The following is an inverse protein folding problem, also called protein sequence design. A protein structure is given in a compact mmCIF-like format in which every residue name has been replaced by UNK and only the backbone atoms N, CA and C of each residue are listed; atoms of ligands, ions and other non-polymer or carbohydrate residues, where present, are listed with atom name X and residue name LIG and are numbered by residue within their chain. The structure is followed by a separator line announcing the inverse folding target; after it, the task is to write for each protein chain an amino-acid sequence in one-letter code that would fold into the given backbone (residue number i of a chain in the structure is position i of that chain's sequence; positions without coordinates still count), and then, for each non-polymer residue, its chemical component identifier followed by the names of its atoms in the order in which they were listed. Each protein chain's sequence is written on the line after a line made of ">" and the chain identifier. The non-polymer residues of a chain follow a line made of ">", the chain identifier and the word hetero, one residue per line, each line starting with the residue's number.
data_IF_911941739324
#
_entry.id   IF_911941739324
#
_cell.length_a   1.000
_cell.length_b   1.000
_cell.length_c   1.000
_cell.angle_alpha   90.00
_cell.angle_beta   90.00
_cell.angle_gamma   90.00
#
_symmetry.space_group_name_H-M   'P 1'
#
loop_
_entity.id
_entity.type
_entity.pdbx_description
1 polymer ?
#
# COMPACT_ATOMS: atom_id res chain seq x y z
N UNK A 1 -7.40 11.96 -2.05
CA UNK A 1 -7.33 11.41 -3.69
C UNK A 1 -6.33 10.02 -3.85
N UNK A 2 -7.19 8.98 -4.73
CA UNK A 2 -6.24 7.92 -5.14
C UNK A 2 -5.31 8.42 -6.53
N UNK A 3 -4.40 8.39 -6.79
CA UNK A 3 -3.74 8.74 -7.90
C UNK A 3 -2.58 7.32 -8.16
N UNK A 4 -2.09 7.34 -9.51
CA UNK A 4 -1.47 6.56 -10.43
C UNK A 4 -0.38 6.71 -10.27
N UNK A 5 1.07 6.41 -9.99
CA UNK A 5 2.36 7.31 -10.25
C UNK A 5 2.71 7.03 -11.25
N UNK A 6 4.00 7.06 -12.05
CA UNK A 6 4.32 7.33 -13.23
C UNK A 6 5.42 5.52 -13.36
N UNK A 7 5.84 5.46 -11.89
CA UNK A 7 7.15 4.36 -11.51
C UNK A 7 6.33 3.56 -10.34
N UNK A 8 6.45 2.24 -10.14
CA UNK A 8 6.11 1.38 -8.97
C UNK A 8 7.59 2.01 -8.16
N UNK A 9 6.49 2.40 -6.59
CA UNK A 9 7.33 2.92 -5.25
C UNK A 9 7.64 1.59 -4.75
N UNK A 10 9.18 0.90 -4.56
CA UNK A 10 9.28 -0.18 -3.41
C UNK A 10 8.93 0.11 -1.94
N UNK A 11 7.49 0.04 -1.49
CA UNK A 11 7.38 0.73 -0.23
C UNK A 11 7.70 -0.89 0.70
N UNK A 12 8.64 -0.85 1.17
CA UNK A 12 8.83 -2.77 2.37
C UNK A 12 9.14 -2.91 1.04
N UNK A 13 9.51 -3.04 0.18
CA UNK A 13 10.09 -3.82 -0.90
C UNK A 13 8.90 -4.08 -2.31
N UNK A 14 7.82 -3.90 -1.66
CA UNK A 14 6.78 -4.17 -2.05
C UNK A 14 6.32 -2.83 -3.09
N UNK A 15 6.35 -3.40 -4.77
CA UNK A 15 5.74 -2.00 -5.68
C UNK A 15 4.79 -1.60 -5.30
N UNK A 16 3.86 -0.41 -5.22
CA UNK A 16 3.30 0.38 -5.08
C UNK A 16 2.77 1.35 -6.10
N UNK A 17 2.32 1.45 -7.38
CA UNK A 17 1.77 2.03 -8.14
C UNK A 17 0.27 3.30 -7.72
N UNK A 18 -0.06 2.19 -6.92
CA UNK A 18 -1.50 3.24 -6.61
C UNK A 18 -1.49 3.50 -5.78
N UNK A 19 -1.53 5.47 -5.03
CA UNK A 19 -1.59 5.61 -3.77
C UNK A 19 -2.53 6.67 -3.43
N UNK A 20 -2.98 6.76 -2.15
CA UNK A 20 -4.08 7.76 -2.28
C UNK A 20 -4.08 9.26 -0.96
N UNK A 21 -3.66 9.62 -1.62
CA UNK A 21 -2.93 11.59 -0.85
C UNK A 21 -3.84 11.76 -0.10
N UNK A 22 -3.59 12.17 1.44
CA UNK A 22 -5.05 11.97 2.53
C UNK A 22 -4.59 14.09 2.97
N UNK A 23 -5.72 14.90 2.60
CA UNK A 23 -5.27 16.23 3.26
C UNK A 23 -4.82 16.31 4.32
N UNK A 24 -5.02 15.65 5.31
CA UNK A 24 -4.07 15.10 6.73
C UNK A 24 -2.86 14.95 6.74
N UNK A 25 -2.48 14.95 5.97
CA UNK A 25 -0.20 14.94 6.22
C UNK A 25 0.06 13.91 5.66
N UNK A 26 -0.60 12.72 5.34
CA UNK A 26 -0.06 11.79 4.65
C UNK A 26 -0.57 10.71 3.22
N UNK A 27 0.66 9.72 2.89
CA UNK A 27 0.02 9.19 1.89
C UNK A 27 -0.32 7.84 2.70
N UNK A 28 -1.83 7.24 2.23
CA UNK A 28 -2.14 5.74 2.13
C UNK A 28 -1.10 5.05 1.04
N UNK A 29 -1.43 3.55 1.89
CA UNK A 29 0.22 2.95 0.58
C UNK A 29 -0.63 1.46 0.33
N UNK A 30 -2.19 0.92 0.92
CA UNK A 30 -2.67 -0.15 1.02
C UNK A 30 -3.56 0.16 -0.11
N UNK A 31 -3.52 -1.41 -0.67
CA UNK A 31 -4.59 -1.89 -2.12
C UNK A 31 -5.79 -1.64 -1.80
N UNK A 32 -6.42 -1.92 -0.58
CA UNK A 32 -7.96 -1.31 -0.34
C UNK A 32 -8.20 -0.63 0.74
N UNK A 33 -8.80 0.77 -0.01
CA UNK A 33 -9.51 1.70 0.95
C UNK A 33 -10.46 1.46 1.48
N UNK A 34 -10.37 1.34 3.28
CA UNK A 34 -10.89 1.19 4.29
C UNK A 34 -10.71 2.25 5.10
N UNK A 35 -11.27 2.75 6.08
CA UNK A 35 -10.80 4.14 6.98
C UNK A 35 -10.11 3.32 7.63
N UNK A 36 -10.17 2.16 8.30
CA UNK A 36 -9.16 1.75 9.26
C UNK A 36 -8.05 1.81 9.09
N UNK A 37 -7.51 0.91 7.73
CA UNK A 37 -6.26 0.90 7.23
C UNK A 37 -5.69 1.38 6.96
N UNK A 38 -5.86 3.35 6.56
CA UNK A 38 -5.59 4.67 6.56
C UNK A 38 -4.27 5.02 7.78
N UNK A 39 -4.33 3.96 8.60
CA UNK A 39 -4.15 4.06 10.15
C UNK A 39 -2.55 3.32 10.23
N UNK A 40 -2.39 2.51 9.12
CA UNK A 40 -1.86 1.28 9.52
C UNK A 40 -0.33 1.46 8.55
N UNK A 41 -1.06 1.47 7.03
CA UNK A 41 -0.17 1.52 6.01
C UNK A 41 0.29 3.04 5.57
N UNK A 42 0.67 3.57 5.91
CA UNK A 42 1.50 4.75 5.80
C UNK A 42 3.03 5.41 5.29
N UNK A 43 2.80 6.50 4.58
CA UNK A 43 3.95 7.55 4.71
C UNK A 43 3.55 8.62 4.96
N UNK A 44 3.64 8.80 6.39
CA UNK A 44 3.27 10.56 6.81
C UNK A 44 4.29 11.02 7.46
N UNK A 45 5.35 12.65 6.82
CA UNK A 45 5.69 13.36 6.93
C UNK A 45 4.95 14.14 8.08
N UNK A 46 4.21 14.20 8.05
CA UNK A 46 3.13 14.80 9.59
C UNK A 46 1.16 14.50 9.26
N UNK A 47 1.38 13.60 9.91
CA UNK A 47 0.06 12.94 9.75
C UNK A 47 -1.06 13.54 11.21
N UNK A 48 -2.14 14.17 10.86
CA UNK A 48 -2.64 15.08 12.38
C UNK A 48 -3.90 15.42 11.68
N UNK A 49 -5.10 16.53 12.54
CA UNK A 49 -6.50 16.46 12.61
C UNK A 49 -5.84 18.26 11.12
N UNK A 50 -5.38 17.88 10.09
CA UNK A 50 -5.51 18.69 8.83
C UNK A 50 -6.97 18.70 8.24
N UNK A 51 -7.28 20.00 8.48
CA UNK A 51 -8.83 20.24 6.91
C UNK A 51 -8.82 21.48 6.35
N UNK A 52 -8.09 21.30 4.81
CA UNK A 52 -7.62 21.86 4.07
C UNK A 52 -9.06 22.99 3.34
N UNK A 53 -10.11 22.53 4.44
CA UNK A 53 -11.56 23.47 3.86
C UNK A 53 -11.91 24.62 4.74
N UNK A 54 -10.77 24.69 6.05
CA UNK A 54 -10.88 25.58 6.85
C UNK A 54 -10.34 26.99 6.89
N UNK A 55 -9.94 27.75 5.84
CA UNK A 55 -9.21 28.33 5.06
C UNK A 55 -8.75 28.35 3.49
N UNK A 56 -9.07 29.49 2.66
CA UNK A 56 -8.80 29.43 1.53
C UNK A 56 -7.88 29.09 0.70
N UNK A 57 -6.46 28.92 1.79
CA UNK A 57 -5.15 29.16 1.13
C UNK A 57 -4.65 28.06 1.40
N UNK A 58 -5.34 27.13 2.15
CA UNK A 58 -4.57 25.48 2.37
C UNK A 58 -4.88 24.72 1.12
N UNK A 59 -3.67 24.52 0.42
CA UNK A 59 -3.21 23.20 -0.66
C UNK A 59 -3.08 22.44 -0.13
N UNK A 60 -3.37 20.89 -1.44
CA UNK A 60 -2.98 19.93 -1.35
C UNK A 60 -1.92 19.72 -3.13
N UNK A 61 -0.87 20.05 -3.01
CA UNK A 61 -0.10 20.35 -4.72
C UNK A 61 0.99 18.83 -4.73
N UNK A 62 0.86 18.49 -6.28
CA UNK A 62 1.41 16.93 -6.34
C UNK A 62 2.13 16.91 -7.65
N UNK A 63 3.06 16.64 -7.69
CA UNK A 63 3.91 16.43 -9.04
C UNK A 63 4.63 15.01 -9.02
N UNK A 64 4.81 15.09 -10.39
CA UNK A 64 4.94 13.23 -11.02
C UNK A 64 6.01 13.54 -11.98
N UNK A 65 6.98 13.34 -11.64
CA UNK A 65 8.12 13.64 -13.22
C UNK A 65 8.91 12.63 -13.63
N UNK A 66 8.35 11.06 -13.07
CA UNK A 66 8.65 9.96 -13.35
C UNK A 66 9.94 9.24 -12.75
N UNK A 67 10.83 9.70 -12.32
CA UNK A 67 11.73 10.00 -11.56
C UNK A 67 11.41 9.63 -9.80
N UNK A 68 10.93 11.08 -9.74
CA UNK A 68 10.33 11.36 -8.18
C UNK A 68 8.57 11.80 -7.69
N UNK A 69 8.28 11.02 -7.22
CA UNK A 69 6.44 12.08 -6.92
C UNK A 69 6.72 12.24 -5.87
N UNK A 70 6.46 14.16 -5.27
CA UNK A 70 6.05 15.02 -4.65
C UNK A 70 4.63 15.53 -4.34
N UNK A 71 3.98 15.31 -2.85
CA UNK A 71 3.51 16.02 -2.19
C UNK A 71 3.27 17.11 -1.49
N UNK A 72 2.72 17.99 -1.76
CA UNK A 72 2.78 19.47 -0.61
C UNK A 72 1.78 19.43 -0.04
N UNK A 73 1.53 19.89 0.94
CA UNK A 73 0.54 20.31 2.07
C UNK A 73 1.60 21.76 2.55
N UNK A 74 0.34 22.65 1.63
CA UNK A 74 0.87 24.06 2.11
C UNK A 74 -0.01 24.89 2.79
N UNK A 75 0.18 25.58 3.59
CA UNK A 75 -0.85 26.04 4.46
C UNK A 75 -2.21 25.08 5.40
N UNK A 76 -1.60 23.74 5.61
CA UNK A 76 -2.40 23.02 6.06
C UNK A 76 -2.52 23.44 7.67
N UNK A 77 -3.91 23.60 7.90
CA UNK A 77 -4.81 24.08 8.88
C UNK A 77 -5.36 22.79 9.78
N UNK A 78 -4.53 23.33 11.51
CA UNK A 78 -4.98 22.32 12.68
C UNK A 78 -6.55 22.71 12.69
N UNK A 79 -7.46 21.72 12.93
CA UNK A 79 -8.69 21.98 13.17
C UNK A 79 -8.79 22.67 14.44
N UNK A 80 -8.06 22.41 15.25
CA UNK A 80 -7.96 22.75 16.89
C UNK A 80 -6.95 23.85 17.00
N UNK A 81 -6.82 24.77 16.40
CA UNK A 81 -6.19 25.72 16.40
C UNK A 81 -5.86 26.49 14.53
N UNK A 82 -6.48 27.13 14.16
CA UNK A 82 -7.02 27.60 13.08
C UNK A 82 -5.83 28.85 12.77
N UNK A 83 -5.29 29.59 13.66
CA UNK A 83 -4.08 30.16 12.92
C UNK A 83 -2.51 29.43 13.08
N UNK A 84 -2.47 27.90 13.21
CA UNK A 84 -1.31 27.42 13.25
C UNK A 84 -1.38 26.55 11.55
N UNK A 85 -0.87 27.10 10.64
CA UNK A 85 -0.41 26.72 9.11
C UNK A 85 0.68 26.19 9.50
N UNK A 86 0.67 24.89 8.72
CA UNK A 86 1.50 23.65 8.62
C UNK A 86 2.30 23.59 7.06
N UNK A 87 3.65 23.70 6.87
CA UNK A 87 3.60 23.89 5.56
C UNK A 87 5.29 22.68 5.34
N UNK A 88 4.60 21.71 4.64
CA UNK A 88 5.44 20.36 4.73
C UNK A 88 5.47 19.71 3.48
N UNK A 89 6.22 18.85 2.89
CA UNK A 89 6.55 17.90 1.81
C UNK A 89 6.81 17.17 1.92
N UNK A 90 6.26 15.61 1.22
CA UNK A 90 7.04 14.38 0.73
C UNK A 90 7.59 14.29 -0.56
N UNK A 91 8.90 13.68 -0.82
CA UNK A 91 9.21 13.29 -2.06
C UNK A 91 9.75 11.43 -2.05
N UNK A 92 8.99 10.99 -2.30
CA UNK A 92 9.45 9.56 -3.09
C UNK A 92 10.15 9.40 -4.19
N UNK A 93 11.40 9.07 -3.89
CA UNK A 93 12.07 8.73 -5.61
C UNK A 93 12.02 7.11 -5.68
N UNK A 94 11.98 6.92 -6.66
CA UNK A 94 12.12 5.92 -7.86
C UNK A 94 13.12 4.55 -6.80
N UNK A 95 13.72 5.11 -6.36
CA UNK A 95 15.17 4.00 -5.67
C UNK A 95 14.46 3.66 -4.49
N UNK A 96 13.33 4.17 -4.08
CA UNK A 96 13.24 3.71 -2.58
C UNK A 96 13.04 4.87 -1.21
N UNK A 97 14.05 5.90 -1.80
CA UNK A 97 14.40 6.59 -0.91
C UNK A 97 13.33 7.77 -0.61
N UNK A 98 13.01 7.96 1.07
CA UNK A 98 12.03 9.04 0.86
C UNK A 98 12.21 10.36 1.55
N UNK A 99 11.60 11.84 1.31
CA UNK A 99 12.47 12.47 2.33
C UNK A 99 10.95 13.50 2.68
N UNK A 100 11.40 13.56 3.82
CA UNK A 100 10.22 14.41 4.22
C UNK A 100 10.81 16.34 4.62
N UNK A 101 10.15 17.23 4.11
CA UNK A 101 10.67 18.46 4.27
C UNK A 101 9.91 19.36 5.30
N UNK A 102 10.06 20.07 5.98
CA UNK A 102 8.99 20.52 6.84
C UNK A 102 9.76 22.69 6.87
N UNK A 103 8.83 22.98 6.26
CA UNK A 103 9.42 24.73 5.99
C UNK A 103 8.68 25.74 7.15
N UNK A 104 7.29 24.99 6.99
CA UNK A 104 6.88 26.08 8.61
C UNK A 104 5.80 25.21 9.46
N UNK A 105 6.50 25.54 10.30
CA UNK A 105 5.87 24.23 11.65
C UNK A 105 6.01 25.30 13.08
N UNK A 106 3.96 26.14 12.91
CA UNK A 106 4.41 26.83 14.21
C UNK A 106 4.19 26.18 15.49
N UNK A 107 4.33 25.11 15.31
CA UNK A 107 4.27 24.47 16.83
C UNK A 107 4.75 23.09 16.48
N UNK A 108 5.54 22.54 17.73
CA UNK A 108 6.30 21.72 18.28
C UNK A 108 5.67 19.96 17.80
N UNK A 109 5.56 19.06 16.98
CA UNK A 109 5.07 18.02 16.48
C UNK A 109 4.20 17.50 18.03
N UNK A 110 5.08 16.91 18.83
CA UNK A 110 5.07 16.39 19.99
C UNK A 110 3.42 17.47 21.12
N UNK A 111 2.98 18.71 20.63
CA UNK A 111 2.87 19.62 21.30
C UNK A 111 1.46 19.55 20.38
N UNK A 112 1.36 18.56 19.30
CA UNK A 112 -0.17 18.94 18.60
C UNK A 112 -0.58 17.98 19.37
N UNK A 113 -2.29 17.98 19.63
CA UNK A 113 -3.18 17.56 20.44
C UNK A 113 -3.63 16.12 19.63
N UNK A 114 -3.26 14.46 19.98
CA UNK A 114 -3.76 13.63 19.61
C UNK A 114 -4.77 12.72 20.14
N UNK A 115 -5.71 13.51 20.74
CA UNK A 115 -6.71 12.86 21.43
C UNK A 115 -8.17 12.40 20.58
N UNK A 116 -8.72 13.20 19.40
CA UNK A 116 -9.37 13.42 18.30
C UNK A 116 -8.89 12.59 17.46
N UNK A 117 -7.60 12.85 16.78
CA UNK A 117 -6.43 12.16 15.60
C UNK A 117 -5.21 11.69 16.29
N UNK A 118 -5.02 10.50 15.69
CA UNK A 118 -3.87 10.57 16.05
C UNK A 118 -2.66 11.56 15.08
N UNK A 119 -1.25 11.42 15.64
CA UNK A 119 -0.35 12.53 15.09
C UNK A 119 0.85 11.69 14.91
N UNK A 120 1.17 11.28 13.59
CA UNK A 120 2.21 10.66 13.61
C UNK A 120 3.34 10.83 12.48
N UNK A 121 4.18 10.90 12.55
CA UNK A 121 5.35 11.29 11.83
C UNK A 121 6.57 9.93 11.25
N UNK A 122 6.28 9.14 10.23
CA UNK A 122 7.27 8.31 9.84
C UNK A 122 6.65 7.19 8.97
N UNK A 123 6.22 5.78 8.84
CA UNK A 123 6.42 5.14 8.00
C UNK A 123 5.04 4.11 8.66
N UNK A 124 4.73 3.29 8.20
CA UNK A 124 4.36 2.05 8.88
C UNK A 124 3.74 1.25 7.57
N UNK A 125 3.53 -0.16 7.70
CA UNK A 125 3.12 -1.14 7.12
C UNK A 125 2.44 -2.23 7.97
N UNK A 126 1.50 -2.59 7.45
CA UNK A 126 0.98 -3.82 7.69
C UNK A 126 0.46 -5.25 6.80
N UNK A 127 -0.10 -6.31 7.23
CA UNK A 127 -0.63 -6.96 6.37
C UNK A 127 -2.39 -7.55 6.86
N UNK A 128 -3.15 -8.17 6.14
CA UNK A 128 -4.67 -8.47 6.20
C UNK A 128 -4.21 -9.74 6.24
N UNK A 129 -4.84 -10.48 7.71
CA UNK A 129 -5.31 -12.05 7.92
C UNK A 129 -6.90 -12.15 7.60
N UNK A 130 -7.22 -13.07 7.04
CA UNK A 130 -8.42 -13.39 7.27
C UNK A 130 -9.14 -14.61 7.93
N UNK A 131 -9.13 -14.34 9.34
CA UNK A 131 -10.05 -15.47 10.10
C UNK A 131 -11.33 -15.60 10.14
N UNK A 132 -11.85 -17.06 9.92
CA UNK A 132 -13.00 -17.39 10.14
C UNK A 132 -13.42 -17.98 11.64
N UNK A 133 -14.85 -17.16 11.70
CA UNK A 133 -14.85 -17.41 13.19
C UNK A 133 -16.03 -17.55 13.55
N UNK A 134 -17.27 -18.35 14.33
CA UNK A 134 -18.51 -18.68 14.15
C UNK A 134 -18.98 -18.37 13.00
N UNK A 135 -18.56 -19.08 11.61
CA UNK A 135 -19.14 -18.57 10.23
C UNK A 135 -18.95 -17.02 9.95
N UNK A 136 -18.20 -16.30 10.29
CA UNK A 136 -18.13 -14.90 10.23
C UNK A 136 -16.62 -14.73 9.67
N UNK A 137 -16.41 -14.24 8.44
CA UNK A 137 -14.99 -13.58 7.90
C UNK A 137 -14.34 -12.69 8.60
N UNK A 138 -13.81 -12.58 9.62
CA UNK A 138 -13.18 -11.37 10.44
C UNK A 138 -11.96 -11.10 9.69
N UNK A 139 -11.41 -9.67 9.37
CA UNK A 139 -10.37 -9.57 8.56
C UNK A 139 -9.75 -9.02 10.07
N UNK A 140 -8.11 -8.84 10.35
CA UNK A 140 -7.33 -8.17 10.92
C UNK A 140 -6.47 -7.81 10.20
N UNK A 141 -5.99 -6.65 11.16
CA UNK A 141 -4.63 -6.05 10.36
C UNK A 141 -3.60 -6.52 11.51
N UNK A 142 -2.54 -6.75 11.11
CA UNK A 142 -1.57 -7.09 11.55
C UNK A 142 -0.34 -5.61 10.99
N UNK A 143 0.37 -4.77 12.02
CA UNK A 143 0.91 -3.98 12.36
C UNK A 143 2.34 -4.68 12.52
N UNK A 144 3.25 -4.99 11.28
CA UNK A 144 4.81 -5.60 11.35
C UNK A 144 6.05 -4.79 11.51
N UNK A 145 5.59 -3.28 11.04
CA UNK A 145 6.73 -2.30 11.06
C UNK A 145 6.33 -0.98 11.35
N UNK A 146 6.74 -0.30 11.72
CA UNK A 146 6.62 1.35 12.03
C UNK A 146 7.81 1.69 12.49
N UNK A 147 8.02 3.09 11.81
CA UNK A 147 9.38 4.10 12.38
C UNK A 147 8.66 4.72 12.93
N UNK A 148 8.99 5.35 13.20
CA UNK A 148 7.99 6.71 14.03
C UNK A 148 9.09 7.66 14.23
N UNK A 149 8.51 8.94 14.26
CA UNK A 149 9.89 10.29 14.46
C UNK A 149 9.39 11.66 14.97
N UNK A 150 8.32 10.72 16.09
CA UNK A 150 7.10 11.89 16.66
C UNK A 150 7.97 12.80 17.67
N UNK A 151 8.65 12.31 18.28
CA UNK A 151 9.19 12.63 19.24
C UNK A 151 10.79 12.88 19.02
N UNK A 152 11.09 13.48 17.75
CA UNK A 152 12.19 14.13 17.11
C UNK A 152 11.82 15.51 16.97
N UNK A 153 13.02 16.01 17.31
CA UNK A 153 13.11 17.44 17.36
C UNK A 153 12.58 18.38 15.72
N UNK A 154 11.30 18.69 15.44
CA UNK A 154 11.11 18.43 13.98
C UNK A 154 10.82 20.10 13.88
N UNK A 155 11.29 20.83 13.75
CA UNK A 155 11.70 22.76 13.48
C UNK A 155 11.21 22.77 12.02
N UNK A 156 10.87 24.80 11.63
CA UNK A 156 11.47 24.83 10.33
C UNK A 156 12.53 24.71 9.19
N UNK A 157 12.40 24.23 8.20
CA UNK A 157 13.45 23.86 7.60
C UNK A 157 14.19 22.72 7.90
N UNK A 158 13.87 21.89 8.94
CA UNK A 158 14.75 20.60 8.44
C UNK A 158 13.98 19.27 7.63
N UNK A 159 14.93 18.83 7.47
CA UNK A 159 14.65 17.75 6.49
C UNK A 159 14.87 16.17 6.96
N UNK A 160 13.95 15.00 7.24
CA UNK A 160 13.99 14.05 7.32
C UNK A 160 14.56 12.80 5.85
N UNK A 161 15.53 12.19 6.37
CA UNK A 161 15.94 11.55 4.71
C UNK A 161 15.77 10.07 5.11
N UNK A 162 14.82 9.30 4.78
CA UNK A 162 15.25 7.66 4.91
C UNK A 162 15.60 7.36 3.30
N UNK A 163 16.72 6.45 3.82
CA UNK A 163 17.39 5.62 2.48
C UNK A 163 16.78 4.15 2.88
N UNK A 164 16.81 4.05 1.30
CA UNK A 164 15.99 2.87 1.10
C UNK A 164 17.09 1.04 1.19
N UNK A 165 16.57 0.71 2.24
CA UNK A 165 17.99 -0.41 1.94
C UNK A 165 17.60 -2.23 1.66
N UNK A 166 18.65 -2.64 0.84
CA UNK A 166 18.04 -3.52 0.28
C UNK A 166 16.87 -4.61 0.60
N UNK A 167 16.43 -5.44 0.38
CA UNK A 167 15.11 -6.16 1.09
C UNK A 167 14.90 -8.04 0.71
N UNK A 168 14.42 -8.71 1.04
CA UNK A 168 14.35 -10.13 0.45
C UNK A 168 13.47 -9.67 -0.74
N UNK A 169 12.76 -9.03 -0.84
CA UNK A 169 11.63 -9.23 -2.42
C UNK A 169 12.11 -8.47 -3.00
N UNK A 170 13.55 -7.61 -3.03
CA UNK A 170 14.25 -7.72 -4.43
C UNK A 170 14.81 -8.75 -4.98
N UNK A 171 15.01 -10.08 -4.46
CA UNK A 171 15.54 -11.31 -5.40
C UNK A 171 14.69 -12.03 -5.86
N UNK A 172 14.53 -12.17 -7.14
CA UNK A 172 13.93 -13.04 -7.75
C UNK A 172 14.03 -14.23 -8.25
N UNK A 173 15.33 -14.48 -7.57
CA UNK A 173 15.14 -16.17 -8.16
C UNK A 173 16.23 -17.01 -6.59
N UNK A 174 15.72 -18.28 -6.45
CA UNK A 174 16.34 -18.66 -5.24
C UNK A 174 17.58 -18.93 -5.03
N UNK A 175 18.77 -18.52 -6.28
CA UNK A 175 20.10 -18.80 -5.56
C UNK A 175 20.24 -16.84 -5.67
N UNK A 176 19.82 -16.22 -6.12
CA UNK A 176 20.14 -14.60 -5.54
C UNK A 176 19.54 -14.54 -3.84
N UNK A 177 18.02 -14.99 -3.76
CA UNK A 177 17.67 -14.83 -2.52
C UNK A 177 18.55 -15.68 -0.98
N UNK A 178 19.37 -16.54 -1.70
CA UNK A 178 19.97 -17.73 -0.88
C UNK A 178 20.99 -16.73 -0.45
N UNK A 179 21.88 -16.49 -1.89
CA UNK A 179 22.98 -15.26 -1.48
C UNK A 179 22.79 -13.91 -1.38
N UNK A 180 21.66 -13.26 -0.76
CA UNK A 180 21.40 -11.96 -0.59
C UNK A 180 22.53 -11.22 0.10
N UNK A 181 22.15 -9.92 0.11
CA UNK A 181 23.19 -9.21 0.46
C UNK A 181 22.13 -7.94 0.84
N UNK A 182 21.68 -8.26 2.20
CA UNK A 182 20.97 -7.68 3.36
C UNK A 182 21.07 -7.82 4.34
N UNK A 183 20.59 -7.05 5.16
CA UNK A 183 20.65 -6.89 7.03
C UNK A 183 19.47 -8.34 7.19
N UNK A 184 18.25 -8.77 6.19
CA UNK A 184 17.24 -9.71 6.53
C UNK A 184 17.70 -11.13 6.59
N UNK A 185 17.26 -12.07 7.15
CA UNK A 185 17.30 -13.31 6.75
C UNK A 185 16.41 -13.65 5.61
N UNK A 186 16.56 -13.83 4.07
CA UNK A 186 15.72 -14.49 3.20
C UNK A 186 15.88 -15.37 2.98
N UNK A 187 14.73 -16.44 3.06
CA UNK A 187 14.24 -17.55 2.95
C UNK A 187 13.53 -17.54 1.05
N UNK A 188 13.53 -18.08 0.72
CA UNK A 188 13.04 -18.88 -0.85
C UNK A 188 11.65 -19.87 -0.51
N UNK A 189 10.70 -19.41 -1.33
CA UNK A 189 9.69 -20.32 -1.26
C UNK A 189 9.64 -20.73 -2.70
N UNK A 190 9.72 -22.21 -2.97
CA UNK A 190 9.46 -22.78 -4.19
C UNK A 190 7.96 -22.52 -4.75
N UNK A 191 7.13 -22.89 -3.81
CA UNK A 191 5.85 -22.78 -4.45
C UNK A 191 5.12 -21.59 -4.93
N UNK A 192 5.54 -20.32 -4.24
CA UNK A 192 5.31 -19.38 -4.89
C UNK A 192 6.34 -18.15 -5.78
N UNK A 193 7.48 -18.52 -5.81
CA UNK A 193 8.74 -18.51 -6.39
C UNK A 193 8.50 -17.04 -6.15
N UNK A 194 9.06 -16.70 -4.58
CA UNK A 194 8.74 -15.50 -3.76
C UNK A 194 10.31 -15.44 -2.62
N UNK A 195 10.83 -14.72 -2.77
CA UNK A 195 11.84 -14.41 -1.89
C UNK A 195 11.52 -13.32 -0.40
N UNK A 196 11.31 -14.10 0.86
CA UNK A 196 11.47 -13.32 1.75
C UNK A 196 11.67 -13.45 2.34
N UNK A 197 11.77 -12.80 3.77
CA UNK A 197 11.99 -12.76 5.11
C UNK A 197 11.08 -13.44 6.36
N UNK A 198 9.52 -13.93 5.47
CA UNK A 198 8.63 -14.62 6.25
C UNK A 198 7.77 -13.41 7.19
N UNK A 199 8.12 -12.06 6.80
CA UNK A 199 7.25 -11.49 7.25
C UNK A 199 7.12 -9.61 6.27
N UNK A 200 5.77 -10.25 5.75
CA UNK A 200 5.95 -8.91 4.85
C UNK A 200 4.51 -9.44 4.37
N UNK A 201 3.80 -8.52 3.36
CA UNK A 201 2.41 -8.40 3.05
C UNK A 201 1.71 -9.95 2.06
N UNK A 202 2.97 -10.85 1.86
CA UNK A 202 2.49 -11.95 1.32
C UNK A 202 2.25 -13.07 3.02
N UNK A 203 2.41 -12.68 4.13
CA UNK A 203 2.37 -13.75 5.18
C UNK A 203 1.32 -14.38 4.97
N UNK A 204 0.33 -14.23 4.71
CA UNK A 204 -0.93 -15.16 4.74
C UNK A 204 -0.70 -16.35 3.70
N UNK A 205 -0.46 -16.04 2.39
CA UNK A 205 0.00 -17.01 1.13
C UNK A 205 1.37 -17.78 1.61
N UNK A 206 1.99 -17.12 2.33
CA UNK A 206 3.73 -17.98 2.78
C UNK A 206 3.20 -19.20 3.78
N UNK A 207 2.03 -18.96 4.92
CA UNK A 207 2.02 -19.57 5.55
C UNK A 207 0.82 -21.05 4.80
N UNK A 208 0.27 -20.28 3.84
CA UNK A 208 -0.93 -21.28 3.26
C UNK A 208 0.15 -22.28 2.03
N UNK A 209 1.16 -22.00 1.50
CA UNK A 209 2.09 -23.07 0.77
C UNK A 209 2.72 -23.58 1.55
N UNK A 210 2.93 -23.49 3.32
CA UNK A 210 4.05 -24.16 4.04
C UNK A 210 5.07 -23.56 3.46
N UNK A 211 5.43 -22.68 3.71
CA UNK A 211 6.92 -21.88 3.25
C UNK A 211 7.43 -21.56 4.30
N UNK A 212 6.64 -21.78 5.73
CA UNK A 212 7.37 -21.92 6.82
C UNK A 212 7.98 -22.87 7.50
N UNK A 213 7.94 -24.11 6.45
CA UNK A 213 8.85 -25.26 7.18
C UNK A 213 9.68 -25.76 5.85
N UNK A 214 9.16 -25.48 4.55
CA UNK A 214 9.87 -25.63 3.37
C UNK A 214 10.84 -25.25 2.60
N UNK A 215 11.21 -23.91 2.55
CA UNK A 215 11.48 -22.40 2.52
C UNK A 215 13.01 -22.92 2.04
N UNK A 216 14.10 -22.33 1.48
CA UNK A 216 15.18 -22.43 0.64
C UNK A 216 16.45 -21.29 1.74
N UNK A 217 17.23 -21.59 2.82
CA UNK A 217 18.26 -21.10 2.88
C UNK A 217 19.27 -21.05 1.95
N UNK A 218 19.74 -21.93 1.65
CA UNK A 218 21.09 -22.43 1.37
C UNK A 218 21.17 -22.73 -0.21
N UNK A 219 21.93 -22.01 -0.99
CA UNK A 219 21.70 -22.24 -2.70
C UNK A 219 21.98 -23.63 -3.11
N UNK A 220 22.82 -24.61 -2.76
CA UNK A 220 22.84 -25.60 -2.71
C UNK A 220 21.11 -26.49 -2.49
N UNK A 221 20.30 -26.09 -2.16
CA UNK A 221 18.72 -26.86 -1.69
C UNK A 221 18.18 -25.93 -2.88
N UNK A 222 18.56 -24.77 -3.59
CA UNK A 222 17.71 -24.40 -4.92
C UNK A 222 17.48 -25.57 -5.76
N UNK A 223 16.64 -25.76 -6.59
CA UNK A 223 15.92 -26.55 -7.85
C UNK A 223 17.03 -25.82 -8.92
N UNK A 224 17.49 -26.98 -9.31
CA UNK A 224 17.84 -27.15 -11.00
C UNK A 224 17.45 -26.46 -12.15
N UNK A 225 18.17 -24.74 -12.44
CA UNK A 225 17.10 -23.84 -13.13
C UNK A 225 16.52 -24.85 -14.56
N UNK A 226 15.84 -25.44 -14.65
CA UNK A 226 15.40 -26.34 -15.94
C UNK A 226 15.54 -24.70 -16.61
N UNK A 227 16.65 -24.89 -18.04
CA UNK A 227 16.40 -23.99 -19.11
C UNK A 227 15.08 -23.93 -19.77
N UNK A 228 14.10 -23.62 -19.80
CA UNK A 228 13.03 -23.69 -20.33
C UNK A 228 13.60 -22.56 -21.95
N UNK A 229 13.88 -23.30 -22.71
CA UNK A 229 14.14 -22.91 -23.93
C UNK A 229 12.64 -21.60 -24.31
N UNK A 230 12.55 -20.78 -24.43
CA UNK A 230 11.57 -19.32 -24.72
C UNK A 230 10.90 -20.20 -25.65
N UNK A 231 9.29 -20.93 -25.32
CA UNK A 231 8.39 -20.65 -26.67
C UNK A 231 8.11 -19.00 -27.27
N UNK A 232 8.49 -18.95 -28.27
CA UNK A 232 8.48 -17.72 -29.33
C UNK A 232 6.79 -17.17 -29.02
N UNK A 233 6.60 -16.30 -29.10
CA UNK A 233 4.57 -15.66 -29.39
C UNK A 233 3.87 -16.01 -28.00
N UNK A 234 3.70 -15.00 -27.57
CA UNK A 234 2.09 -14.57 -26.83
C UNK A 234 1.21 -15.34 -26.09
N UNK A 235 1.81 -15.52 -24.90
CA UNK A 235 0.27 -16.60 -23.92
C UNK A 235 0.36 -15.32 -22.66
N UNK A 236 -0.48 -15.21 -22.77
CA UNK A 236 -1.03 -14.26 -21.28
C UNK A 236 -1.09 -15.51 -20.03
N UNK A 237 -0.54 -14.90 -18.96
CA UNK A 237 -0.71 -15.63 -17.53
C UNK A 237 -2.02 -15.07 -17.28
N UNK A 238 -3.22 -16.36 -17.64
CA UNK A 238 -4.14 -16.35 -16.58
C UNK A 238 -4.03 -17.01 -15.03
N UNK A 239 -4.40 -16.14 -14.00
CA UNK A 239 -4.56 -16.99 -12.68
C UNK A 239 -5.58 -18.11 -13.10
N UNK A 240 -5.39 -19.14 -12.82
CA UNK A 240 -6.86 -20.27 -12.64
C UNK A 240 -7.14 -20.51 -10.78
N UNK A 241 -7.76 -20.00 -10.64
CA UNK A 241 -7.91 -20.07 -9.11
C UNK A 241 -9.19 -21.75 -9.43
N UNK A 242 -8.49 -22.87 -8.72
CA UNK A 242 -9.12 -24.19 -8.67
C UNK A 242 -10.09 -24.42 -7.58
N UNK A 243 -11.44 -24.04 -8.95
CA UNK A 243 -12.61 -24.13 -8.11
C UNK A 243 -13.03 -25.69 -8.38
N UNK A 244 -13.07 -26.87 -7.43
CA UNK A 244 -13.54 -27.82 -7.53
C UNK A 244 -15.05 -27.70 -7.42
N UNK A 245 -15.99 -28.15 -7.99
CA UNK A 245 -17.82 -28.24 -8.45
C UNK A 245 -17.99 -28.91 -7.37
N UNK A 246 -19.27 -28.52 -6.64
CA UNK A 246 -20.67 -28.66 -6.45
C UNK A 246 -20.88 -30.52 -5.51
N UNK A 247 -22.69 -29.97 -4.82
CA UNK A 247 -23.63 -30.16 -5.98
C UNK A 247 -24.40 -29.27 -5.71
N UNK A 248 -25.30 -29.35 -6.80
CA UNK A 248 -27.11 -29.05 -7.11
C UNK A 248 -27.82 -27.93 -6.13
N UNK A 249 -28.39 -27.07 -6.51
CA UNK A 249 -29.63 -27.16 -6.78
C UNK A 249 -30.43 -26.41 -8.63
N UNK A 250 -31.07 -27.02 -8.63
CA UNK A 250 -32.30 -26.71 -9.98
C UNK A 250 -32.57 -25.57 -10.18
N UNK A 251 -32.62 -24.47 -10.56
CA UNK A 251 -34.31 -24.13 -11.31
C UNK A 251 -34.08 -24.02 -12.76
N UNK A 252 -35.26 -24.36 -13.49
CA UNK A 252 -35.42 -24.38 -15.00
C UNK A 252 -35.57 -23.28 -15.45
N UNK A 253 -35.24 -23.03 -16.77
CA UNK A 253 -35.59 -21.92 -17.27
C UNK A 253 -36.67 -22.41 -18.54
N UNK A 254 -37.79 -21.88 -18.86
CA UNK A 254 -39.20 -22.19 -19.44
C UNK A 254 -38.85 -21.32 -20.71
N UNK A 255 -38.46 -20.85 -21.90
CA UNK A 255 -38.80 -20.11 -22.64
C UNK A 255 -39.59 -19.85 -23.43
N UNK A 256 -40.53 -19.17 -24.26
CA UNK A 256 -41.15 -18.72 -25.07
C UNK A 256 -41.73 -17.58 -25.25
N UNK A 257 -41.58 -16.39 -25.59
CA UNK A 257 -40.90 -15.92 -27.18
C UNK A 257 -42.54 -15.07 -28.22
N UNK A 258 -41.31 -13.76 -28.54
CA UNK A 258 -42.04 -13.12 -29.56
C UNK A 258 -43.66 -12.13 -29.42
N UNK A 259 -43.30 -10.86 -29.33
CA UNK A 259 -44.14 -10.02 -30.51
C UNK A 259 -44.22 -8.83 -30.78
N UNK A 260 -44.01 -7.98 -31.84
CA UNK A 260 -43.61 -6.86 -32.35
C UNK A 260 -44.38 -5.37 -31.74
N UNK A 261 -44.39 -4.39 -31.36
CA UNK A 261 -44.21 -2.95 -32.39
C UNK A 261 -44.54 -1.90 -31.61
N UNK A 262 -43.66 -1.00 -32.00
CA UNK A 262 -43.56 0.22 -31.76
C UNK A 262 -44.72 1.58 -32.04
N UNK A 263 -44.85 2.65 -31.52
CA UNK A 263 -44.76 3.34 -30.63
C UNK A 263 -45.65 4.49 -30.53
N UNK A 264 -45.04 5.36 -29.43
CA UNK A 264 -45.84 6.80 -29.30
C UNK A 264 -46.06 7.63 -27.95
N UNK A 265 -45.04 8.62 -27.64
CA UNK A 265 -45.96 9.91 -27.39
C UNK A 265 -46.08 10.28 -25.87
N UNK A 266 -45.99 11.35 -25.05
CA UNK A 266 -46.15 12.34 -24.61
C UNK A 266 -47.40 12.27 -23.09
N UNK A 267 -46.87 13.05 -22.53
CA UNK A 267 -47.19 13.90 -21.14
C UNK A 267 -46.74 13.90 -19.71
N UNK A 268 -46.00 14.73 -18.86
CA UNK A 268 -46.34 16.11 -18.55
C UNK A 268 -46.91 15.73 -17.20
N UNK A 269 -46.67 16.39 -16.22
CA UNK A 269 -47.23 17.03 -15.09
C UNK A 269 -48.10 15.81 -14.06
N UNK A 270 -48.06 15.78 -12.98
CA UNK A 270 -48.04 17.28 -11.76
C UNK A 270 -46.87 16.74 -10.66
#
# INVERSE_FOLDING_TARGET
>A
MTIKTKFPFPFYGHPVTNMTVATGGFIYMGDQVHNWLAATQYIAPLMGNFDTTLTNDSFVKMYDDGEKFTVFWENATLRQDVEKKFTFALTLYKNGDIIFAYKDIPLPVKDIIDSEHPVKVGISDAYLTDKFHYHVRRKTIYEYHRVSFKNYEITNNTILKLIALPTCLQYDSCQSCANHETGFKCLWCDQIQLCSSGTDRNKQDWILRHCDKSAISNETSCPATAHVDAPDGSGKIVYTTDTRQSPTHDTAIVTTGAVNSEPAAKAATA
#
